data_IF_102798396486
#
_entry.id   IF_102798396486
#
_cell.length_a   1.000
_cell.length_b   1.000
_cell.length_c   1.000
_cell.angle_alpha   90.00
_cell.angle_beta   90.00
_cell.angle_gamma   90.00
#
_symmetry.space_group_name_H-M   'P 1'
#
loop_
_entity.id
_entity.type
_entity.pdbx_description
1 polymer ?
#
# COMPACT_ATOMS: atom_id res chain seq x y z
N UNK A 1 30.55 30.23 6.72
CA UNK A 1 29.31 29.02 6.68
C UNK A 1 27.91 29.60 6.45
N UNK A 2 27.30 30.52 4.80
CA UNK A 2 26.51 30.93 4.69
C UNK A 2 24.77 30.00 5.31
N UNK A 3 24.36 30.28 6.38
CA UNK A 3 23.13 29.39 6.56
C UNK A 3 21.94 30.17 5.23
N UNK A 4 21.64 29.48 4.12
CA UNK A 4 21.11 30.08 3.28
C UNK A 4 19.26 29.34 3.48
N UNK A 5 18.91 30.21 4.91
CA UNK A 5 17.77 30.15 4.95
C UNK A 5 16.67 30.31 3.70
N UNK A 6 16.08 29.08 3.43
CA UNK A 6 14.81 28.61 2.05
C UNK A 6 13.93 30.20 2.83
N UNK A 7 14.01 31.49 1.97
CA UNK A 7 12.60 32.18 1.91
C UNK A 7 11.29 31.66 1.30
N UNK A 8 10.31 31.42 1.73
CA UNK A 8 9.46 31.40 1.22
C UNK A 8 9.12 31.48 -0.30
N UNK A 9 9.49 31.14 -1.50
CA UNK A 9 8.53 32.11 -2.54
C UNK A 9 6.99 32.23 -2.54
N UNK A 10 6.82 33.04 -2.30
CA UNK A 10 4.89 33.07 -2.00
C UNK A 10 3.95 33.33 -2.90
N UNK A 11 4.49 33.24 -4.35
CA UNK A 11 3.74 32.54 -5.72
C UNK A 11 3.82 31.04 -5.72
N UNK A 12 2.77 30.97 -6.07
CA UNK A 12 1.93 29.18 -6.25
C UNK A 12 2.68 29.29 -7.78
N UNK A 13 2.53 27.54 -7.84
CA UNK A 13 2.38 27.47 -9.48
C UNK A 13 1.21 27.32 -10.17
N UNK A 14 0.00 27.55 -9.74
CA UNK A 14 -1.13 28.33 -10.36
C UNK A 14 -1.10 29.62 -10.72
N UNK A 15 -0.47 30.14 -9.70
CA UNK A 15 -0.50 31.68 -9.94
C UNK A 15 0.60 31.96 -11.18
N UNK A 16 1.93 31.40 -10.93
CA UNK A 16 2.92 31.66 -12.02
C UNK A 16 2.37 30.70 -13.45
N UNK A 17 1.40 30.02 -13.26
CA UNK A 17 0.36 29.47 -14.63
C UNK A 17 -0.20 30.68 -15.49
N UNK A 18 -1.44 31.30 -14.57
CA UNK A 18 -1.72 32.36 -14.79
C UNK A 18 -1.01 33.90 -15.21
N UNK A 19 -0.11 34.01 -14.95
CA UNK A 19 1.17 34.73 -15.74
C UNK A 19 1.52 34.34 -16.42
N UNK A 20 1.75 33.09 -17.08
CA UNK A 20 2.41 33.04 -18.15
C UNK A 20 1.21 32.75 -19.11
N UNK A 21 -0.07 32.49 -18.98
CA UNK A 21 -1.38 32.37 -19.80
C UNK A 21 -1.66 33.97 -20.37
N UNK A 22 -1.22 34.84 -19.41
CA UNK A 22 -1.64 36.18 -19.61
C UNK A 22 -0.13 36.74 -20.90
N UNK A 23 1.36 36.22 -20.20
CA UNK A 23 2.11 36.96 -21.20
C UNK A 23 2.09 36.15 -22.71
N UNK A 24 1.84 35.05 -22.53
CA UNK A 24 1.65 34.34 -23.84
C UNK A 24 0.38 35.11 -24.91
N UNK A 25 -0.36 35.90 -24.01
CA UNK A 25 -1.54 36.81 -25.15
C UNK A 25 -0.78 37.74 -25.60
N UNK A 26 0.36 38.59 -24.89
CA UNK A 26 0.84 39.43 -25.40
C UNK A 26 2.54 39.23 -26.50
N UNK A 27 2.86 37.61 -26.20
CA UNK A 27 3.74 37.54 -27.29
C UNK A 27 3.30 37.06 -28.80
N UNK A 28 2.45 36.78 -28.48
CA UNK A 28 1.40 36.24 -29.81
C UNK A 28 0.96 38.01 -30.16
N UNK A 29 1.35 39.29 -29.80
CA UNK A 29 0.48 40.48 -30.16
C UNK A 29 1.28 40.49 -31.53
N UNK A 30 0.45 41.73 -32.37
CA UNK A 30 1.39 42.27 -33.37
C UNK A 30 1.57 43.53 -33.43
N UNK A 31 2.02 44.22 -32.19
CA UNK A 31 2.53 45.55 -31.82
C UNK A 31 3.80 45.33 -31.18
N UNK A 32 4.82 45.51 -31.89
CA UNK A 32 6.53 45.61 -31.50
C UNK A 32 6.58 45.82 -29.80
N UNK A 33 6.16 46.63 -29.38
CA UNK A 33 6.67 47.51 -28.09
C UNK A 33 5.72 45.96 -27.08
N UNK A 34 4.51 45.97 -27.19
CA UNK A 34 4.25 44.61 -26.34
C UNK A 34 4.89 43.71 -26.55
N UNK A 35 5.25 43.27 -27.77
CA UNK A 35 6.31 42.07 -27.65
C UNK A 35 7.30 41.78 -27.40
N UNK A 36 7.91 42.96 -26.90
CA UNK A 36 9.41 43.20 -26.44
C UNK A 36 9.18 43.07 -25.16
N UNK A 37 8.05 44.10 -24.27
CA UNK A 37 8.22 44.19 -23.32
C UNK A 37 7.82 42.75 -22.49
N UNK A 38 6.76 41.79 -23.03
CA UNK A 38 6.33 40.42 -22.53
C UNK A 38 7.72 39.36 -23.10
N UNK A 39 8.57 39.79 -23.68
CA UNK A 39 9.92 38.73 -23.70
C UNK A 39 10.97 39.07 -22.80
N UNK A 40 11.23 40.55 -22.59
CA UNK A 40 11.84 40.67 -21.00
C UNK A 40 11.15 40.15 -19.76
N UNK A 41 10.03 40.21 -19.23
CA UNK A 41 9.32 39.93 -18.16
C UNK A 41 9.16 37.95 -17.85
N UNK A 42 8.90 37.78 -19.93
CA UNK A 42 9.06 36.28 -19.33
C UNK A 42 10.68 35.50 -19.08
N UNK A 43 12.07 36.47 -19.08
CA UNK A 43 13.16 36.03 -18.92
C UNK A 43 13.46 36.31 -17.50
N UNK A 44 12.25 36.64 -16.66
CA UNK A 44 12.13 37.27 -15.35
C UNK A 44 11.37 35.92 -14.73
N UNK A 45 10.74 35.47 -15.40
CA UNK A 45 9.33 34.61 -14.89
C UNK A 45 10.06 33.25 -15.25
N UNK A 46 10.65 32.83 -15.64
CA UNK A 46 11.39 31.63 -16.61
C UNK A 46 12.32 30.83 -15.31
N UNK A 47 13.03 31.90 -14.84
CA UNK A 47 14.30 31.20 -13.76
C UNK A 47 13.07 31.01 -12.47
N UNK A 48 12.16 31.87 -11.87
CA UNK A 48 11.48 31.46 -10.77
C UNK A 48 10.47 29.87 -11.32
N UNK A 49 9.97 30.05 -12.36
CA UNK A 49 8.94 29.00 -12.45
C UNK A 49 9.72 27.51 -12.27
N UNK A 50 10.93 27.65 -12.98
CA UNK A 50 11.94 26.57 -12.74
C UNK A 50 12.43 26.53 -11.54
N UNK A 51 13.05 27.15 -10.67
CA UNK A 51 12.91 27.05 -9.29
C UNK A 51 12.11 26.87 -8.84
N UNK A 52 10.88 26.80 -8.93
CA UNK A 52 9.56 26.40 -8.57
C UNK A 52 9.71 24.93 -8.60
N UNK A 53 9.49 24.02 -9.93
CA UNK A 53 9.59 22.98 -10.62
C UNK A 53 10.09 22.22 -9.41
N UNK A 54 11.93 22.94 -9.33
CA UNK A 54 12.59 21.67 -8.80
C UNK A 54 12.46 21.75 -7.58
N UNK A 55 12.06 23.08 -6.65
CA UNK A 55 11.37 22.55 -4.79
C UNK A 55 10.33 21.01 -5.17
N UNK A 56 9.20 21.09 -5.87
CA UNK A 56 8.39 20.49 -5.82
C UNK A 56 9.16 18.88 -6.36
N UNK A 57 10.00 19.10 -7.60
CA UNK A 57 10.71 17.53 -7.17
C UNK A 57 11.08 17.14 -6.14
N UNK A 58 12.13 18.41 -5.77
CA UNK A 58 13.08 18.02 -4.66
C UNK A 58 12.04 17.01 -3.65
N UNK A 59 10.97 17.87 -3.11
CA UNK A 59 10.13 18.07 -2.01
C UNK A 59 9.83 16.34 -1.87
N UNK A 60 9.47 15.91 -3.32
CA UNK A 60 8.45 15.15 -4.03
C UNK A 60 9.27 13.66 -3.84
N UNK A 61 10.18 13.82 -4.21
CA UNK A 61 11.35 13.01 -3.70
C UNK A 61 12.03 12.70 -1.96
N UNK A 62 12.16 13.33 -1.66
CA UNK A 62 12.05 13.41 0.28
C UNK A 62 10.76 12.80 0.51
N UNK A 63 9.95 13.17 0.25
CA UNK A 63 8.53 12.39 0.34
C UNK A 63 8.65 10.74 0.12
N UNK A 64 9.38 10.34 -1.31
CA UNK A 64 9.16 8.99 -1.77
C UNK A 64 10.40 8.19 -0.93
N UNK A 65 11.44 8.94 -0.56
CA UNK A 65 12.54 8.38 0.43
C UNK A 65 11.95 7.89 1.29
N UNK A 66 11.39 8.87 2.39
CA UNK A 66 10.94 8.59 3.56
C UNK A 66 9.60 7.71 3.89
N UNK A 67 8.99 7.52 2.39
CA UNK A 67 7.74 6.87 2.68
C UNK A 67 8.30 5.12 2.59
N UNK A 68 9.78 5.25 1.66
CA UNK A 68 10.53 4.16 1.44
C UNK A 68 11.06 3.37 2.54
N UNK A 69 11.90 4.56 3.52
CA UNK A 69 12.30 4.32 4.69
C UNK A 69 11.24 3.89 5.72
N UNK A 70 9.91 4.23 5.67
CA UNK A 70 9.24 3.65 6.61
C UNK A 70 8.75 2.48 6.46
N UNK A 71 8.37 1.73 5.22
CA UNK A 71 8.20 0.63 4.44
C UNK A 71 9.08 -0.37 5.13
N UNK A 72 10.16 0.24 4.87
CA UNK A 72 11.50 -0.98 5.01
C UNK A 72 11.34 -0.78 6.44
N UNK A 73 11.54 -0.03 7.40
CA UNK A 73 11.24 -0.47 8.81
C UNK A 73 10.02 -0.61 10.03
N UNK A 74 8.62 -0.96 9.30
CA UNK A 74 7.79 -1.52 9.09
C UNK A 74 7.49 -2.88 9.04
N UNK A 75 8.72 -3.30 7.34
CA UNK A 75 8.80 -4.82 7.59
C UNK A 75 9.84 -5.55 8.08
N UNK A 76 10.86 -4.21 8.82
CA UNK A 76 11.74 -4.89 9.86
C UNK A 76 10.72 -5.63 10.98
N UNK A 77 10.08 -4.19 11.80
CA UNK A 77 9.23 -4.58 13.20
C UNK A 77 8.36 -5.93 12.96
N UNK A 78 7.46 -6.11 11.67
CA UNK A 78 6.44 -7.04 11.62
C UNK A 78 7.52 -8.37 11.71
N UNK A 79 8.70 -8.32 11.15
CA UNK A 79 9.68 -9.60 11.11
C UNK A 79 10.20 -9.58 12.70
N UNK A 80 10.54 -9.01 12.70
CA UNK A 80 11.06 -9.10 14.44
C UNK A 80 9.77 -9.73 15.47
N UNK A 81 8.32 -9.07 15.50
CA UNK A 81 7.44 -9.32 15.42
C UNK A 81 6.91 -10.82 15.41
N UNK A 82 7.11 -11.34 13.92
CA UNK A 82 6.84 -13.02 13.77
C UNK A 82 7.87 -13.80 14.42
N UNK A 83 8.96 -12.79 14.99
CA UNK A 83 10.02 -14.21 15.56
C UNK A 83 9.74 -14.15 16.71
N UNK A 84 9.42 -13.41 18.01
CA UNK A 84 9.21 -13.59 18.87
C UNK A 84 7.67 -14.18 18.96
N UNK A 85 6.73 -14.26 18.39
CA UNK A 85 5.47 -14.81 18.05
C UNK A 85 6.20 -16.63 18.23
N UNK A 86 6.92 -17.14 17.22
CA UNK A 86 7.39 -17.85 16.66
C UNK A 86 8.16 -18.61 18.45
N UNK A 87 8.85 -18.00 18.98
CA UNK A 87 9.87 -18.48 20.39
C UNK A 87 8.74 -17.92 21.50
N UNK A 88 7.56 -17.36 21.46
CA UNK A 88 6.54 -17.96 22.54
C UNK A 88 5.76 -19.71 22.52
N UNK A 89 5.54 -19.32 20.88
CA UNK A 89 5.20 -20.70 20.88
C UNK A 89 5.58 -21.80 20.93
N UNK A 90 6.91 -22.08 20.58
CA UNK A 90 8.07 -22.79 21.12
C UNK A 90 8.42 -22.95 22.60
N UNK A 91 8.34 -22.06 23.06
CA UNK A 91 8.69 -21.65 25.20
C UNK A 91 7.47 -22.37 25.75
N UNK A 92 6.12 -22.33 24.69
CA UNK A 92 4.96 -22.75 25.24
C UNK A 92 4.76 -24.10 24.94
N UNK A 93 5.34 -24.41 23.78
CA UNK A 93 4.69 -26.14 23.37
C UNK A 93 6.17 -26.75 24.76
N UNK A 94 7.14 -26.00 24.96
CA UNK A 94 8.16 -26.63 25.87
C UNK A 94 7.59 -26.32 27.11
N UNK A 95 6.81 -25.69 27.44
CA UNK A 95 6.35 -25.96 29.09
C UNK A 95 4.92 -27.07 28.99
N UNK A 96 4.40 -27.01 28.05
CA UNK A 96 3.38 -28.08 28.10
C UNK A 96 3.63 -29.37 28.02
N UNK A 97 5.03 -29.66 27.17
CA UNK A 97 5.51 -31.05 27.46
C UNK A 97 6.24 -31.25 28.55
N UNK A 98 6.43 -30.45 29.48
CA UNK A 98 7.12 -30.65 30.62
C UNK A 98 6.04 -30.83 31.80
N UNK A 99 4.60 -29.94 31.50
CA UNK A 99 3.61 -29.79 32.27
C UNK A 99 2.73 -31.60 32.26
N UNK A 100 2.71 -32.09 31.03
CA UNK A 100 2.46 -33.37 30.73
C UNK A 100 3.40 -34.28 31.21
N UNK A 101 4.53 -34.33 30.85
CA UNK A 101 5.64 -35.71 31.87
C UNK A 101 5.04 -35.52 33.38
N UNK A 102 5.38 -34.29 33.92
CA UNK A 102 5.29 -33.82 35.68
C UNK A 102 3.73 -35.02 35.66
N UNK A 103 2.67 -34.51 35.09
CA UNK A 103 0.84 -35.47 35.33
C UNK A 103 1.69 -37.10 35.18
N UNK A 104 2.14 -36.88 33.96
CA UNK A 104 2.67 -38.73 34.02
C UNK A 104 3.54 -39.05 35.29
N UNK A 105 4.50 -38.10 35.81
CA UNK A 105 5.08 -38.47 37.00
C UNK A 105 4.22 -38.52 38.43
N UNK A 106 3.77 -37.73 38.43
CA UNK A 106 2.69 -37.02 39.70
C UNK A 106 1.14 -37.52 40.23
N UNK A 107 0.66 -37.53 39.15
CA UNK A 107 -0.87 -37.87 38.71
C UNK A 107 -1.81 -36.68 38.52
N UNK A 108 -2.53 -36.72 37.84
CA UNK A 108 -3.86 -35.41 37.78
C UNK A 108 -3.92 -34.69 38.27
N UNK A 109 -3.64 -34.79 39.49
CA UNK A 109 -3.80 -34.19 40.69
C UNK A 109 -2.90 -32.89 41.29
N UNK A 110 -1.37 -33.84 41.14
CA UNK A 110 -0.65 -32.64 41.66
C UNK A 110 0.41 -32.69 40.79
N UNK A 111 0.32 -33.15 39.21
CA UNK A 111 0.97 -33.07 38.15
C UNK A 111 -0.06 -31.51 37.57
N UNK A 112 -0.90 -31.33 37.61
CA UNK A 112 -1.44 -29.98 36.41
C UNK A 112 -1.26 -28.87 36.70
N UNK A 113 -1.03 -28.56 38.35
CA UNK A 113 -0.64 -26.86 38.61
C UNK A 113 1.03 -26.86 39.01
N UNK A 114 1.18 -25.78 38.61
CA UNK A 114 2.71 -25.09 39.16
C UNK A 114 2.84 -23.76 39.00
N UNK A 115 2.54 -23.49 40.53
CA UNK A 115 3.14 -22.16 40.96
C UNK A 115 4.83 -21.79 41.07
N UNK A 116 5.35 -20.68 40.48
CA UNK A 116 7.06 -20.37 40.69
C UNK A 116 6.20 -18.79 41.40
N UNK A 117 7.24 -18.20 41.90
CA UNK A 117 7.37 -17.00 42.39
C UNK A 117 7.04 -15.80 41.47
N UNK A 118 6.45 -15.90 40.76
CA UNK A 118 5.45 -14.72 39.93
C UNK A 118 4.49 -15.36 39.16
N UNK A 119 4.10 -16.36 39.03
CA UNK A 119 3.25 -16.83 38.03
C UNK A 119 2.77 -17.85 38.80
N UNK A 120 1.66 -18.55 37.77
CA UNK A 120 0.99 -19.35 37.47
C UNK A 120 0.77 -20.43 36.52
N UNK A 121 1.16 -21.50 36.46
CA UNK A 121 0.92 -22.48 35.23
C UNK A 121 -0.23 -23.52 35.31
N UNK A 122 -0.96 -23.38 34.50
CA UNK A 122 -2.02 -24.83 34.93
C UNK A 122 -2.13 -25.66 33.07
N UNK A 123 -2.21 -26.80 33.40
CA UNK A 123 -2.79 -27.80 32.31
C UNK A 123 -4.36 -27.35 32.12
N UNK A 124 -5.06 -26.69 30.80
CA UNK A 124 -6.27 -26.84 31.25
C UNK A 124 -6.45 -27.59 29.88
N UNK A 125 -7.65 -28.00 29.63
CA UNK A 125 -8.31 -28.46 28.47
C UNK A 125 -9.59 -27.61 27.79
N UNK A 126 -9.21 -27.13 26.29
CA UNK A 126 -9.26 -26.03 25.66
C UNK A 126 -11.30 -26.28 25.73
N UNK A 127 -11.85 -25.44 26.19
CA UNK A 127 -13.20 -25.29 26.28
C UNK A 127 -14.29 -24.81 24.70
N UNK A 128 -13.43 -24.90 23.65
CA UNK A 128 -13.86 -24.61 22.13
C UNK A 128 -14.10 -25.59 21.58
N UNK A 129 -14.43 -25.36 20.62
CA UNK A 129 -14.80 -26.17 19.19
C UNK A 129 -13.47 -27.54 19.68
N UNK A 130 -13.42 -29.04 19.54
CA UNK A 130 -12.60 -29.40 19.41
C UNK A 130 -12.10 -29.41 18.27
N UNK A 131 -10.63 -29.63 17.95
CA UNK A 131 -9.86 -29.47 17.23
C UNK A 131 -10.35 -30.80 16.20
N UNK A 132 -10.57 -30.56 14.74
CA UNK A 132 -10.35 -31.64 14.15
C UNK A 132 -9.31 -31.91 12.85
N UNK A 133 -8.85 -33.07 12.95
CA UNK A 133 -7.80 -33.77 12.08
C UNK A 133 -8.65 -33.26 10.74
N UNK A 134 -7.72 -32.57 9.61
CA UNK A 134 -7.77 -32.25 8.41
C UNK A 134 -6.96 -32.96 7.80
N UNK A 135 -7.24 -33.96 6.92
CA UNK A 135 -5.79 -34.44 5.79
C UNK A 135 -5.62 -33.69 4.86
N UNK A 136 -3.93 -33.12 4.79
CA UNK A 136 -3.42 -31.89 4.25
C UNK A 136 -3.11 -32.21 3.13
N UNK A 137 -3.26 -33.96 2.40
CA UNK A 137 -2.51 -34.49 1.74
C UNK A 137 -3.80 -34.64 0.23
N UNK A 138 -5.11 -34.01 0.82
CA UNK A 138 -6.16 -34.05 -0.13
C UNK A 138 -5.85 -32.65 -0.53
N UNK A 139 -5.88 -32.27 -2.26
CA UNK A 139 -6.54 -31.32 -2.93
C UNK A 139 -7.71 -30.97 -2.33
N UNK A 140 -7.93 -29.75 -2.04
CA UNK A 140 -9.15 -28.70 -2.46
C UNK A 140 -10.53 -29.73 -3.12
N UNK A 141 -10.31 -29.82 -4.14
CA UNK A 141 -11.45 -30.25 -4.97
C UNK A 141 -11.54 -31.89 -4.62
N UNK A 142 -10.91 -32.63 -4.02
CA UNK A 142 -11.03 -34.27 -3.18
C UNK A 142 -12.02 -34.12 -2.04
N UNK A 143 -12.43 -32.97 -1.55
CA UNK A 143 -13.12 -33.27 -0.68
C UNK A 143 -14.94 -32.61 -0.69
N UNK A 144 -15.27 -33.74 -0.34
CA UNK A 144 -17.19 -33.69 -0.28
C UNK A 144 -17.57 -31.93 -0.34
N UNK A 145 -18.25 -31.74 -1.44
CA UNK A 145 -18.46 -30.55 -2.14
C UNK A 145 -19.23 -29.82 -0.71
N UNK A 146 -19.80 -30.45 0.39
CA UNK A 146 -20.49 -29.86 0.98
C UNK A 146 -19.90 -29.42 2.32
N UNK A 147 -18.02 -29.37 1.86
CA UNK A 147 -17.41 -28.90 2.66
C UNK A 147 -16.63 -27.81 2.36
N UNK A 148 -16.84 -27.89 0.79
CA UNK A 148 -15.92 -26.85 0.41
C UNK A 148 -16.73 -25.13 -0.01
N UNK A 149 -16.12 -24.29 -0.15
CA UNK A 149 -16.64 -22.87 -0.30
C UNK A 149 -16.32 -23.02 -1.51
N UNK A 150 -17.24 -22.45 -2.62
CA UNK A 150 -16.91 -22.13 -4.18
C UNK A 150 -17.60 -20.35 -3.86
N UNK A 151 -16.31 -19.54 -3.93
CA UNK A 151 -16.20 -18.20 -4.65
C UNK A 151 -16.09 -17.82 -5.68
N UNK A 152 -17.19 -17.20 -5.96
CA UNK A 152 -17.36 -16.53 -7.63
C UNK A 152 -16.12 -15.67 -7.83
N UNK A 153 -15.35 -15.29 -8.48
CA UNK A 153 -14.56 -14.34 -8.95
C UNK A 153 -14.65 -14.49 -10.13
N UNK A 154 -14.53 -12.54 -10.38
CA UNK A 154 -14.47 -12.06 -11.64
C UNK A 154 -13.64 -11.85 -12.22
N UNK A 155 -13.37 -12.48 -13.80
CA UNK A 155 -12.45 -12.08 -14.91
C UNK A 155 -11.97 -11.32 -15.17
N UNK A 156 -11.39 -10.74 -14.22
CA UNK A 156 -10.94 -9.33 -14.69
C UNK A 156 -10.12 -9.39 -15.88
N UNK A 157 -9.42 -10.24 -17.00
CA UNK A 157 -8.42 -9.87 -17.75
C UNK A 157 -9.47 -10.23 -19.02
N UNK A 158 -10.37 -11.35 -18.73
CA UNK A 158 -11.56 -12.36 -20.05
C UNK A 158 -11.80 -10.45 -20.17
N UNK A 159 -12.50 -9.74 -19.44
CA UNK A 159 -13.47 -8.70 -19.67
C UNK A 159 -12.99 -7.16 -20.25
N UNK A 160 -11.36 -7.33 -19.79
CA UNK A 160 -10.27 -6.13 -20.84
C UNK A 160 -10.45 -6.42 -22.29
N UNK A 161 -10.01 -7.69 -22.55
CA UNK A 161 -10.28 -8.51 -23.20
C UNK A 161 -11.44 -8.21 -24.44
N UNK A 162 -12.47 -8.41 -24.00
CA UNK A 162 -13.80 -8.58 -24.75
C UNK A 162 -13.83 -6.85 -25.29
N UNK A 163 -13.35 -6.38 -23.60
CA UNK A 163 -14.02 -4.69 -24.30
C UNK A 163 -13.09 -3.88 -25.10
N UNK A 164 -11.69 -4.24 -25.21
CA UNK A 164 -10.83 -4.09 -25.73
C UNK A 164 -11.05 -4.82 -27.60
N UNK A 165 -11.82 -5.60 -27.73
CA UNK A 165 -12.28 -6.17 -29.22
C UNK A 165 -13.65 -5.53 -29.69
N UNK A 166 -14.17 -4.97 -29.13
CA UNK A 166 -15.53 -4.33 -29.05
C UNK A 166 -15.27 -3.06 -29.95
N UNK A 167 -15.85 -2.99 -30.97
CA UNK A 167 -15.67 -1.68 -31.88
C UNK A 167 -16.38 -0.16 -31.12
N UNK A 168 -17.33 -0.11 -29.98
CA UNK A 168 -18.00 0.76 -29.27
C UNK A 168 -16.62 0.94 -28.12
N UNK A 169 -16.02 -0.04 -27.63
CA UNK A 169 -15.45 0.15 -26.87
C UNK A 169 -15.98 0.23 -25.64
N UNK A 170 -17.50 -0.75 -25.57
CA UNK A 170 -17.96 -0.73 -24.58
C UNK A 170 -18.88 -2.15 -24.75
N UNK A 171 -19.23 -2.57 -23.50
CA UNK A 171 -19.80 -4.34 -23.04
C UNK A 171 -20.64 -3.94 -22.37
N UNK A 172 -21.94 -4.88 -22.69
CA UNK A 172 -23.04 -5.11 -21.67
C UNK A 172 -23.62 -6.16 -21.33
N UNK A 173 -24.15 -6.45 -20.66
CA UNK A 173 -25.12 -7.67 -20.44
C UNK A 173 -25.93 -8.06 -21.30
N UNK A 174 -26.65 -9.10 -21.09
CA UNK A 174 -27.89 -9.79 -22.25
C UNK A 174 -29.12 -8.31 -21.58
N UNK A 175 -29.14 -8.02 -20.61
CA UNK A 175 -30.15 -6.84 -20.65
C UNK A 175 -29.72 -5.69 -21.31
N UNK A 176 -28.57 -5.07 -21.96
CA UNK A 176 -28.37 -4.02 -22.32
C UNK A 176 -27.64 -2.44 -21.36
N UNK A 177 -27.15 -3.57 -19.80
CA UNK A 177 -26.65 -2.98 -19.16
C UNK A 177 -25.01 -2.65 -19.18
N UNK A 178 -24.09 -1.29 -19.67
CA UNK A 178 -23.04 -1.56 -19.35
C UNK A 178 -22.49 -2.17 -18.28
N UNK A 179 -21.47 -2.74 -18.37
CA UNK A 179 -21.02 -3.95 -17.86
C UNK A 179 -19.07 -3.41 -17.73
N UNK A 180 -18.77 -2.52 -18.89
CA UNK A 180 -17.19 -1.99 -19.04
C UNK A 180 -17.30 -1.32 -19.57
N UNK A 181 -16.10 -0.44 -19.86
CA UNK A 181 -15.85 0.49 -21.50
C UNK A 181 -14.40 0.49 -20.66
N UNK A 182 -13.87 1.00 -22.21
CA UNK A 182 -12.37 1.53 -22.49
C UNK A 182 -12.67 3.19 -21.78
N UNK A 183 -11.39 3.12 -21.12
CA UNK A 183 -11.03 4.47 -20.38
C UNK A 183 -10.29 5.56 -21.59
N UNK A 184 -10.02 6.56 -21.68
CA UNK A 184 -8.97 7.02 -21.90
C UNK A 184 -7.53 6.98 -21.03
N UNK A 185 -6.72 6.74 -21.75
CA UNK A 185 -5.23 6.36 -21.06
C UNK A 185 -5.16 7.96 -20.18
N UNK A 186 -4.75 7.53 -18.59
CA UNK A 186 -4.38 8.24 -18.22
C UNK A 186 -2.82 8.87 -18.39
N UNK A 187 -2.42 10.10 -17.84
CA UNK A 187 -1.80 11.00 -17.99
C UNK A 187 -1.03 11.08 -16.63
N UNK A 188 0.14 10.69 -16.75
CA UNK A 188 1.11 10.70 -15.41
C UNK A 188 2.29 11.66 -15.27
N UNK A 189 2.74 12.50 -14.46
CA UNK A 189 4.13 12.64 -14.31
C UNK A 189 4.90 12.24 -14.02
N UNK A 190 6.29 11.81 -15.04
CA UNK A 190 7.51 11.15 -15.13
C UNK A 190 8.52 12.60 -14.09
N UNK A 191 9.01 11.87 -13.23
CA UNK A 191 10.44 12.96 -12.55
C UNK A 191 11.55 12.03 -12.70
N UNK A 192 12.26 12.89 -14.18
CA UNK A 192 13.88 12.06 -14.06
C UNK A 192 14.72 12.04 -13.46
#
# INVERSE_FOLDING_TARGET
>A
MANTSIQPISETLDELGEQLELLSQYLESENPEDKAMAEEIYQQLEPKLEKKIDGYVAYINRLKANREFRQLEAKRISSLAKNDEARIIWLTEKLLGFMEQRIEQLGEQRGRKLEGLLCKVSLCQNGGQPQVWINSELAVQDFPAEYVLQLPQLNTQKLKEDVLATESGELCDEQGRMIAKVLPRGKHIRLV
#
